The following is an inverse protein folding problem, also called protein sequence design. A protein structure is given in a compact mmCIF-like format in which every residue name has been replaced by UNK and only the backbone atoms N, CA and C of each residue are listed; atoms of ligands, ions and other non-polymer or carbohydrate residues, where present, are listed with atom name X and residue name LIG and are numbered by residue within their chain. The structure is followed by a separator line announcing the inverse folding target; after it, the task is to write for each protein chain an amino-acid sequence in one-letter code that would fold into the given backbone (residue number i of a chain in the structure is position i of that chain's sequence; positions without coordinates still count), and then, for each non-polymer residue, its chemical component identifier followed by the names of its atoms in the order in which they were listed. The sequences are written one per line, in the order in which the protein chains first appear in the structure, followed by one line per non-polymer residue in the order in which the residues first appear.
data_IF_156671435691
#
_entry.id   IF_156671435691
#
_cell.length_a   1.000
_cell.length_b   1.000
_cell.length_c   1.000
_cell.angle_alpha   90.00
_cell.angle_beta   90.00
_cell.angle_gamma   90.00
#
_symmetry.space_group_name_H-M   'P 1'
#
loop_
_entity.id
_entity.type
_entity.pdbx_description
1 polymer ?
#
# COMPACT_ATOMS: atom_id res chain seq x y z
N UNK A 1 -19.50 -23.58 37.76
CA UNK A 1 -18.40 -23.19 36.86
C UNK A 1 -19.38 -22.44 35.96
N UNK A 2 -19.04 -20.87 35.37
CA UNK A 2 -19.64 -20.18 34.14
C UNK A 2 -18.53 -20.58 33.12
N UNK A 3 -19.18 -21.29 32.01
CA UNK A 3 -18.69 -20.71 30.94
C UNK A 3 -19.17 -19.39 30.13
N UNK A 4 -17.82 -18.78 29.16
CA UNK A 4 -18.20 -17.43 28.57
C UNK A 4 -17.70 -18.22 26.97
N UNK A 5 -19.04 -18.92 26.39
CA UNK A 5 -18.26 -19.45 24.68
C UNK A 5 -19.03 -18.57 23.80
N UNK A 6 -18.34 -18.21 22.86
CA UNK A 6 -18.59 -17.41 21.30
C UNK A 6 -17.98 -18.13 20.44
N UNK A 7 -18.79 -17.93 19.08
CA UNK A 7 -18.26 -18.64 17.98
C UNK A 7 -18.08 -17.15 17.04
N UNK A 8 -17.00 -17.05 16.44
CA UNK A 8 -16.53 -15.86 15.29
C UNK A 8 -16.20 -15.79 14.49
N UNK A 9 -17.07 -15.90 13.63
CA UNK A 9 -17.11 -16.24 11.93
C UNK A 9 -16.39 -14.81 11.38
N UNK A 10 -15.50 -14.84 10.54
CA UNK A 10 -14.53 -14.00 9.79
C UNK A 10 -14.93 -14.51 8.54
N UNK A 11 -15.01 -13.54 7.50
CA UNK A 11 -15.34 -14.10 5.69
C UNK A 11 -14.28 -12.47 5.47
N UNK A 12 -13.31 -12.89 4.73
CA UNK A 12 -12.79 -12.03 3.85
C UNK A 12 -12.72 -12.29 2.13
N UNK A 13 -12.52 -11.08 1.71
CA UNK A 13 -12.57 -10.89 0.24
C UNK A 13 -11.15 -10.57 -0.34
N UNK A 14 -10.48 -11.98 -0.87
CA UNK A 14 -9.17 -11.47 -1.32
C UNK A 14 -9.18 -11.43 -2.70
N UNK A 15 -8.85 -10.52 -3.65
CA UNK A 15 -8.59 -9.79 -4.87
C UNK A 15 -7.15 -10.20 -4.72
N UNK A 16 -6.93 -10.61 -6.36
CA UNK A 16 -5.55 -11.01 -6.84
C UNK A 16 -5.66 -10.01 -8.11
N UNK A 17 -4.72 -8.88 -8.68
CA UNK A 17 -4.62 -8.26 -9.90
C UNK A 17 -3.13 -8.01 -10.41
N UNK A 18 -3.51 -8.82 -11.37
CA UNK A 18 -1.90 -8.49 -12.30
C UNK A 18 -2.07 -7.29 -13.08
N UNK A 19 -0.36 -6.40 -13.09
CA UNK A 19 -1.11 -5.43 -13.56
C UNK A 19 0.97 -5.20 -13.87
N UNK A 20 1.16 -4.35 -14.92
CA UNK A 20 2.13 -4.12 -15.25
C UNK A 20 2.93 -2.57 -15.09
N UNK A 21 3.99 -2.33 -14.25
CA UNK A 21 4.43 -0.52 -14.16
C UNK A 21 3.58 0.04 -13.42
N UNK A 22 2.86 -0.63 -11.95
CA UNK A 22 1.90 -0.11 -10.84
C UNK A 22 2.00 1.30 -10.77
N UNK A 23 3.05 2.05 -10.95
CA UNK A 23 3.02 2.91 -10.48
C UNK A 23 3.72 4.20 -11.77
N UNK A 24 3.18 3.93 -13.14
CA UNK A 24 2.78 4.38 -14.01
C UNK A 24 1.70 5.58 -14.06
N UNK A 25 1.71 6.96 -13.93
CA UNK A 25 0.67 8.06 -13.90
C UNK A 25 -0.41 6.97 -14.77
N UNK A 26 -0.23 6.43 -15.71
CA UNK A 26 -1.66 6.37 -16.95
C UNK A 26 -2.07 4.27 -16.10
N UNK A 27 -1.43 3.98 -15.34
CA UNK A 27 -2.12 2.82 -14.63
C UNK A 27 -2.76 2.96 -13.35
N UNK A 28 -4.15 2.74 -13.45
CA UNK A 28 -5.27 3.58 -13.10
C UNK A 28 -5.25 2.08 -11.75
N UNK A 29 -5.12 1.06 -12.11
CA UNK A 29 -5.05 -0.35 -10.75
C UNK A 29 -5.17 0.12 -9.42
N UNK A 30 -4.04 0.23 -9.20
CA UNK A 30 -3.65 1.32 -7.49
C UNK A 30 -4.87 1.99 -7.31
N UNK A 31 -5.02 2.85 -8.04
CA UNK A 31 -5.56 4.31 -7.33
C UNK A 31 -7.41 3.47 -7.56
N UNK A 32 -7.82 2.71 -8.45
CA UNK A 32 -9.00 2.20 -8.34
C UNK A 32 -9.21 1.23 -7.12
N UNK A 33 -7.74 0.22 -6.90
CA UNK A 33 -8.02 -0.53 -5.83
C UNK A 33 -7.57 0.67 -4.16
N UNK A 34 -7.19 1.18 -4.57
CA UNK A 34 -7.32 2.05 -2.96
C UNK A 34 -8.89 3.16 -2.32
N UNK A 35 -9.40 3.45 -3.73
CA UNK A 35 -10.33 4.33 -3.67
C UNK A 35 -12.04 3.61 -4.11
N UNK A 36 -13.01 3.71 -3.16
CA UNK A 36 -14.36 3.46 -3.12
C UNK A 36 -15.01 4.24 -4.09
N UNK A 37 -16.08 3.50 -4.80
CA UNK A 37 -16.53 4.47 -5.76
C UNK A 37 -17.67 5.21 -5.56
N UNK A 38 -17.25 5.40 -3.88
CA UNK A 38 -18.66 6.19 -3.21
C UNK A 38 -18.42 7.49 -3.10
N UNK A 39 -17.69 8.24 -2.53
CA UNK A 39 -17.23 8.98 -1.89
C UNK A 39 -15.91 9.83 -2.78
N UNK A 40 -16.13 11.43 -2.89
CA UNK A 40 -15.74 12.53 -3.62
C UNK A 40 -14.42 12.74 -2.25
N UNK A 41 -13.71 11.52 -1.52
CA UNK A 41 -12.45 11.83 -0.83
C UNK A 41 -11.78 11.14 -1.02
N UNK A 42 -10.78 12.26 -0.60
CA UNK A 42 -9.00 11.59 -1.27
C UNK A 42 -8.59 10.83 -0.23
N UNK A 43 -8.27 9.48 -0.34
CA UNK A 43 -7.81 8.61 0.59
C UNK A 43 -6.41 8.90 0.80
N UNK A 44 -5.96 8.47 2.08
CA UNK A 44 -4.57 8.63 2.61
C UNK A 44 -4.24 7.29 2.53
N UNK A 45 -2.83 7.41 1.81
CA UNK A 45 -1.70 5.99 1.79
C UNK A 45 -0.53 6.33 2.33
N UNK A 46 0.20 5.60 2.84
CA UNK A 46 1.39 5.45 3.36
C UNK A 46 1.84 3.90 2.67
N UNK A 47 3.25 4.34 2.01
CA UNK A 47 3.75 3.80 1.21
C UNK A 47 5.54 2.82 2.09
N UNK A 48 5.28 1.56 2.29
CA UNK A 48 6.41 1.25 3.26
C UNK A 48 6.78 0.34 1.68
N UNK A 49 8.78 0.33 1.81
CA UNK A 49 9.46 -0.23 0.64
C UNK A 49 10.41 -1.30 1.28
N UNK A 50 10.47 -1.96 0.63
CA UNK A 50 11.73 -2.64 1.04
C UNK A 50 12.95 -2.10 0.21
N UNK A 51 13.96 -1.98 1.12
CA UNK A 51 15.55 -1.05 0.68
C UNK A 51 15.93 -1.90 -0.36
N UNK A 52 16.21 -3.24 -0.69
CA UNK A 52 17.10 -3.93 -1.48
C UNK A 52 15.84 -3.94 -3.11
N UNK A 53 14.47 -3.59 -2.67
CA UNK A 53 13.88 -3.18 -4.21
C UNK A 53 14.59 -1.32 -4.53
N UNK A 54 14.69 -1.11 -3.68
CA UNK A 54 15.17 0.81 -3.94
C UNK A 54 16.71 0.68 -4.37
N UNK A 55 17.47 -0.42 -3.92
CA UNK A 55 18.53 -0.43 -4.64
C UNK A 55 18.79 -0.84 -5.99
N UNK A 56 17.49 -1.92 -6.13
CA UNK A 56 17.79 -2.56 -7.10
C UNK A 56 17.04 -1.53 -8.53
N UNK A 57 16.48 -0.74 -7.73
CA UNK A 57 15.55 0.14 -9.02
C UNK A 57 15.47 1.73 -9.04
N UNK A 58 17.14 2.10 -9.08
CA UNK A 58 17.27 3.23 -8.60
C UNK A 58 16.17 4.62 -9.12
N UNK A 59 15.60 5.43 -8.70
CA UNK A 59 14.17 6.22 -8.59
C UNK A 59 13.13 5.49 -8.44
N UNK A 60 13.05 4.72 -8.01
CA UNK A 60 11.28 3.42 -7.90
C UNK A 60 10.78 4.76 -6.59
N UNK A 61 11.24 5.58 -5.84
CA UNK A 61 10.61 6.00 -4.77
C UNK A 61 10.10 7.54 -5.38
N UNK A 62 10.48 7.87 -6.42
CA UNK A 62 10.13 9.00 -7.29
C UNK A 62 8.96 8.97 -8.14
N UNK A 63 8.76 7.57 -8.70
CA UNK A 63 7.64 7.37 -9.12
C UNK A 63 6.38 7.21 -8.30
N UNK A 64 6.89 6.14 -7.23
CA UNK A 64 5.74 6.22 -6.32
C UNK A 64 5.21 7.55 -6.20
N UNK A 65 5.73 9.00 -5.60
CA UNK A 65 5.64 10.36 -5.82
C UNK A 65 5.13 10.85 -6.75
N UNK A 66 5.41 10.68 -7.92
CA UNK A 66 4.64 11.31 -9.10
C UNK A 66 3.29 10.85 -9.37
N UNK A 67 3.10 9.24 -9.50
CA UNK A 67 1.90 8.27 -9.30
C UNK A 67 1.05 9.22 -8.20
N UNK A 68 1.14 9.08 -6.99
CA UNK A 68 0.29 10.05 -6.53
C UNK A 68 0.07 11.41 -6.44
N UNK A 69 1.63 12.11 -6.69
CA UNK A 69 1.14 13.59 -7.16
C UNK A 69 0.21 13.84 -8.69
N UNK A 70 -0.12 12.40 -9.83
CA UNK A 70 -0.88 12.45 -10.47
C UNK A 70 -2.17 12.25 -10.36
N UNK A 71 -2.62 11.63 -9.14
CA UNK A 71 -3.50 11.37 -8.73
C UNK A 71 -4.21 11.98 -7.51
N UNK A 72 -3.97 13.20 -7.20
CA UNK A 72 -3.93 14.24 -6.17
C UNK A 72 -5.46 14.15 -5.89
N UNK A 73 -5.67 13.99 -6.91
CA UNK A 73 -8.01 14.48 -6.69
C UNK A 73 -8.10 13.45 -6.04
N UNK A 74 -7.45 11.86 -6.06
CA UNK A 74 -8.23 10.97 -4.93
C UNK A 74 -7.11 9.76 -4.29
N UNK A 75 -6.00 10.69 -4.06
CA UNK A 75 -5.01 9.77 -3.29
C UNK A 75 -4.66 10.81 -2.52
N UNK A 76 -4.11 10.56 -1.48
CA UNK A 76 -2.93 11.45 -0.87
C UNK A 76 -1.80 10.97 0.08
N UNK A 77 -0.46 10.95 -0.82
CA UNK A 77 0.84 10.05 0.42
C UNK A 77 1.00 11.26 1.62
N UNK A 78 0.68 10.36 3.07
CA UNK A 78 0.42 11.24 3.52
C UNK A 78 2.01 11.70 4.00
N UNK A 79 2.91 11.18 3.21
CA UNK A 79 4.73 11.71 3.86
C UNK A 79 5.75 10.44 2.58
N UNK A 80 7.06 11.06 2.35
CA UNK A 80 7.86 10.79 1.87
C UNK A 80 7.28 8.72 1.75
N UNK A 81 7.79 8.34 0.38
CA UNK A 81 7.64 6.66 0.74
C UNK A 81 9.05 6.20 1.45
N UNK A 82 8.46 5.45 2.47
CA UNK A 82 9.44 4.89 3.38
C UNK A 82 10.37 3.86 3.49
N UNK A 83 11.46 3.67 3.32
CA UNK A 83 12.17 2.35 3.05
C UNK A 83 12.81 1.70 4.31
N UNK A 84 12.41 0.79 4.69
CA UNK A 84 13.19 -0.18 5.89
C UNK A 84 13.91 -1.44 5.38
N UNK A 85 14.58 -2.27 6.14
CA UNK A 85 15.59 -3.10 5.86
C UNK A 85 14.79 -4.25 5.50
N UNK A 86 14.75 -4.92 4.24
CA UNK A 86 14.26 -6.17 4.19
C UNK A 86 14.27 -7.78 4.70
N UNK A 87 13.68 -8.61 4.53
CA UNK A 87 14.38 -9.70 5.32
C UNK A 87 13.70 -9.93 6.44
N UNK A 88 14.28 -10.89 6.56
CA UNK A 88 13.76 -11.55 8.26
C UNK A 88 14.20 -10.43 9.78
N UNK A 89 15.52 -9.48 9.20
CA UNK A 89 15.13 -9.53 10.69
C UNK A 89 14.58 -8.07 11.15
N UNK A 90 14.08 -7.41 9.86
CA UNK A 90 12.73 -6.50 10.35
C UNK A 90 11.81 -7.05 10.67
N UNK A 91 11.72 -8.36 10.88
CA UNK A 91 10.38 -8.52 11.79
C UNK A 91 10.43 -9.21 13.03
N UNK A 92 12.12 -9.40 13.59
CA UNK A 92 12.77 -9.71 14.56
C UNK A 92 13.26 -8.92 15.51
N UNK A 93 13.73 -7.38 14.87
CA UNK A 93 14.69 -6.26 15.28
C UNK A 93 13.22 -5.48 16.51
N UNK A 94 13.29 -5.61 17.44
CA UNK A 94 12.72 -4.72 18.29
C UNK A 94 13.49 -3.54 18.27
N UNK A 95 12.82 -2.38 17.52
CA UNK A 95 13.74 -0.94 17.33
C UNK A 95 12.93 -0.32 18.38
#
# INVERSE_FOLDING_TARGET
MSLIERQIDVTYRHQVRFTEQVFSPRNLTLRDTLTDEKTGTTHKALVVMDEALCRAQPGFAEHVKVYFDRHSDRLNLVCNPMQFEGGERTKNSYF
#
